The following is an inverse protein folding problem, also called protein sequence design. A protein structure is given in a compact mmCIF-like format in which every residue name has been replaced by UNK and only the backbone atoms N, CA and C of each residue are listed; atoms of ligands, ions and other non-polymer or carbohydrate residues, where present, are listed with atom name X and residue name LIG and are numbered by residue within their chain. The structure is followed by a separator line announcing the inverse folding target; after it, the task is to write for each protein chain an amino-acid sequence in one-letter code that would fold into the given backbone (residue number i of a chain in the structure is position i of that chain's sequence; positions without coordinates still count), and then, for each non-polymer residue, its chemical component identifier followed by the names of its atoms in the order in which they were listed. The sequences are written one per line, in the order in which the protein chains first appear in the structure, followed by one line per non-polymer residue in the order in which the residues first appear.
data_IF_310444206604
#
_entry.id   IF_310444206604
#
_cell.length_a   1.000
_cell.length_b   1.000
_cell.length_c   1.000
_cell.angle_alpha   90.00
_cell.angle_beta   90.00
_cell.angle_gamma   90.00
#
_symmetry.space_group_name_H-M   'P 1'
#
loop_
_entity.id
_entity.type
_entity.pdbx_description
1 polymer ?
#
# COMPACT_ATOMS: atom_id res chain seq x y z
N UNK A 1 11.74 17.09 0.46
CA UNK A 1 12.50 16.92 -0.77
C UNK A 1 14.12 17.81 -0.07
N UNK A 2 14.01 19.04 -0.85
CA UNK A 2 15.08 19.96 -0.83
C UNK A 2 15.77 20.69 0.70
N UNK A 3 14.56 20.71 1.60
CA UNK A 3 15.15 21.24 2.73
C UNK A 3 16.11 19.98 3.78
N UNK A 4 15.49 19.22 3.31
CA UNK A 4 16.19 17.99 3.95
C UNK A 4 17.02 16.73 2.73
N UNK A 5 17.95 17.74 1.82
CA UNK A 5 18.60 17.11 1.04
C UNK A 5 18.24 15.84 0.35
N UNK A 6 16.83 15.33 0.27
CA UNK A 6 16.13 14.39 -0.09
C UNK A 6 16.49 12.94 0.76
N UNK A 7 17.21 13.35 1.81
CA UNK A 7 17.88 12.41 3.02
C UNK A 7 16.74 11.54 3.69
N UNK A 8 16.75 10.29 4.28
CA UNK A 8 15.43 9.82 5.48
C UNK A 8 16.15 11.35 6.78
N UNK A 9 14.89 10.69 7.84
CA UNK A 9 14.41 11.89 8.73
C UNK A 9 15.62 11.88 9.38
N UNK A 10 16.07 10.29 9.32
CA UNK A 10 17.36 10.10 10.83
C UNK A 10 18.64 9.56 9.72
N UNK A 11 18.71 9.95 8.38
CA UNK A 11 20.13 9.80 7.71
C UNK A 11 20.13 8.53 7.22
N UNK A 12 20.81 7.73 6.34
CA UNK A 12 20.74 7.00 5.59
C UNK A 12 20.89 5.67 6.05
N UNK A 13 21.19 5.30 7.58
CA UNK A 13 21.72 4.57 8.24
C UNK A 13 20.56 3.93 9.22
N UNK A 14 19.50 4.90 8.97
CA UNK A 14 18.04 4.38 9.69
C UNK A 14 17.42 3.59 9.63
N UNK A 15 16.95 2.69 10.27
CA UNK A 15 16.57 1.07 10.43
C UNK A 15 14.91 1.89 10.12
N UNK A 16 14.55 2.68 10.99
CA UNK A 16 12.78 2.88 10.85
C UNK A 16 12.03 3.41 9.74
N UNK A 17 11.45 2.29 9.60
CA UNK A 17 10.45 2.70 8.29
C UNK A 17 9.57 3.74 7.94
N UNK A 18 9.34 4.36 9.09
CA UNK A 18 8.82 5.87 9.25
C UNK A 18 9.58 7.27 8.42
N UNK A 19 10.81 6.64 8.29
CA UNK A 19 12.00 7.59 8.42
C UNK A 19 12.15 7.50 6.65
N UNK A 20 11.94 6.31 5.69
CA UNK A 20 12.33 6.56 4.30
C UNK A 20 10.91 6.44 3.69
N UNK A 21 9.92 6.46 4.33
CA UNK A 21 8.37 6.14 4.18
C UNK A 21 8.21 7.17 2.39
N UNK A 22 8.85 8.32 2.59
CA UNK A 22 8.40 9.27 1.27
C UNK A 22 9.59 8.96 0.23
N UNK A 23 10.67 8.14 0.59
CA UNK A 23 11.47 7.78 -0.93
C UNK A 23 10.25 7.25 -1.56
N UNK A 24 9.27 6.83 -1.39
CA UNK A 24 8.04 6.26 -2.42
C UNK A 24 7.97 6.72 -3.60
N UNK A 25 7.74 8.43 -2.95
CA UNK A 25 7.42 9.59 -4.00
C UNK A 25 8.72 10.12 -4.51
N UNK A 26 9.72 9.88 -4.18
CA UNK A 26 11.04 10.35 -4.99
C UNK A 26 11.14 9.53 -6.18
N UNK A 27 11.47 8.27 -6.00
CA UNK A 27 11.62 7.11 -6.63
C UNK A 27 10.05 7.12 -8.11
N UNK A 28 9.27 7.67 -7.42
CA UNK A 28 8.35 7.91 -8.54
C UNK A 28 8.36 9.15 -9.68
N UNK A 29 8.92 9.96 -8.79
CA UNK A 29 9.23 11.56 -9.30
C UNK A 29 10.43 10.88 -10.51
N UNK A 30 11.45 10.21 -9.99
CA UNK A 30 12.45 10.27 -10.72
C UNK A 30 12.35 8.81 -11.84
N UNK A 31 10.93 8.22 -12.13
CA UNK A 31 10.98 7.06 -12.85
C UNK A 31 9.85 8.12 -13.81
N UNK A 32 9.09 9.50 -13.24
CA UNK A 32 7.88 10.19 -13.95
C UNK A 32 9.14 10.86 -14.76
N UNK A 33 10.45 11.51 -14.44
CA UNK A 33 10.90 12.61 -15.39
C UNK A 33 11.32 12.45 -16.69
N UNK A 34 11.73 11.59 -17.11
CA UNK A 34 11.85 11.28 -18.70
C UNK A 34 11.09 11.95 -19.67
N UNK A 35 9.87 12.51 -18.94
CA UNK A 35 8.54 12.65 -19.58
C UNK A 35 8.76 14.40 -19.46
N UNK A 36 9.14 15.02 -18.54
CA UNK A 36 8.94 16.34 -18.15
C UNK A 36 10.60 17.68 -17.53
N UNK A 37 11.51 16.62 -17.75
CA UNK A 37 12.87 16.92 -17.40
C UNK A 37 13.91 16.25 -17.80
N UNK A 38 15.45 16.29 -17.41
CA UNK A 38 16.39 16.08 -17.86
C UNK A 38 16.83 14.81 -17.10
N UNK A 39 16.48 13.49 -17.13
CA UNK A 39 16.60 12.64 -16.27
C UNK A 39 17.81 12.27 -15.36
N UNK A 40 18.66 12.64 -15.79
CA UNK A 40 20.32 12.92 -15.49
C UNK A 40 20.49 13.67 -14.09
N UNK A 41 19.25 14.80 -14.11
CA UNK A 41 19.79 16.03 -12.78
C UNK A 41 18.87 15.69 -11.43
N UNK A 42 18.34 14.35 -11.96
CA UNK A 42 17.39 14.00 -10.36
C UNK A 42 18.23 12.82 -9.80
N UNK A 43 19.16 11.76 -10.17
CA UNK A 43 19.62 11.00 -9.70
C UNK A 43 20.29 11.19 -8.47
N UNK A 44 20.49 12.14 -7.99
CA UNK A 44 21.13 12.97 -6.42
C UNK A 44 20.11 12.57 -5.37
N UNK A 45 18.81 13.18 -6.21
CA UNK A 45 17.92 13.39 -5.10
C UNK A 45 17.37 11.69 -4.48
N UNK A 46 17.84 10.55 -5.20
CA UNK A 46 17.31 9.15 -5.06
C UNK A 46 18.56 8.80 -4.50
N UNK A 47 19.77 9.14 -4.35
CA UNK A 47 21.02 8.55 -4.16
C UNK A 47 20.72 8.75 -2.43
N UNK A 48 20.17 9.47 -1.45
CA UNK A 48 20.19 8.99 0.02
C UNK A 48 19.36 7.69 0.11
N UNK A 49 18.06 7.45 -0.52
CA UNK A 49 17.35 6.34 -0.50
C UNK A 49 17.94 5.26 -0.98
N UNK A 50 19.03 5.28 -2.51
CA UNK A 50 19.73 3.79 -2.65
C UNK A 50 20.97 3.64 -1.14
N UNK A 51 21.62 4.63 -0.92
CA UNK A 51 22.33 4.87 0.33
C UNK A 51 21.48 3.75 1.57
N UNK A 52 20.70 4.17 2.04
CA UNK A 52 19.44 4.05 3.30
C UNK A 52 19.35 2.38 2.87
N UNK A 53 18.85 2.18 1.58
CA UNK A 53 18.61 0.60 1.41
C UNK A 53 19.72 -0.33 1.24
N UNK A 54 20.77 0.52 0.29
CA UNK A 54 22.09 -0.50 0.53
C UNK A 54 22.46 -0.57 2.61
N UNK A 55 22.26 0.27 3.22
CA UNK A 55 22.53 0.22 4.69
C UNK A 55 21.81 -1.37 5.01
N UNK A 56 20.43 -1.34 4.70
CA UNK A 56 19.84 -2.39 5.31
C UNK A 56 19.95 -3.55 4.25
N UNK A 57 20.59 -3.69 3.30
CA UNK A 57 20.70 -4.78 2.84
C UNK A 57 21.91 -5.78 3.02
N UNK A 58 23.03 -4.31 3.66
CA UNK A 58 24.34 -4.59 3.81
C UNK A 58 24.41 -5.34 5.90
N UNK A 59 23.25 -5.02 6.28
CA UNK A 59 22.79 -5.57 7.61
C UNK A 59 21.62 -6.39 7.63
N UNK A 60 21.32 -7.44 6.34
CA UNK A 60 20.16 -7.96 6.04
C UNK A 60 19.74 -9.12 7.55
N UNK A 61 20.67 -9.93 8.26
CA UNK A 61 20.40 -10.68 9.12
C UNK A 61 19.71 -10.02 10.80
N UNK A 62 20.02 -8.65 10.61
CA UNK A 62 19.58 -7.41 11.57
C UNK A 62 18.31 -7.15 11.12
N UNK A 63 18.30 -6.35 9.91
CA UNK A 63 17.40 -5.53 8.98
C UNK A 63 15.78 -6.08 9.15
N UNK A 64 16.33 -7.90 8.54
CA UNK A 64 14.96 -8.00 8.12
C UNK A 64 14.09 -8.28 9.54
N UNK A 65 14.05 -8.51 10.42
CA UNK A 65 13.39 -8.05 11.83
C UNK A 65 12.46 -6.96 12.06
N UNK A 66 12.65 -5.55 11.40
CA UNK A 66 12.60 -4.12 11.71
C UNK A 66 11.08 -4.20 11.40
N UNK A 67 10.72 -4.31 10.50
CA UNK A 67 9.24 -4.30 10.35
C UNK A 67 8.45 -4.51 11.89
N UNK A 68 8.25 -4.86 12.53
CA UNK A 68 8.03 -5.10 13.92
C UNK A 68 6.23 -4.92 13.94
N UNK A 69 5.31 -3.87 13.07
CA UNK A 69 4.02 -3.34 12.74
C UNK A 69 3.95 -3.70 11.25
N UNK A 70 2.30 -3.54 10.71
CA UNK A 70 2.53 -4.03 9.69
C UNK A 70 2.17 -2.96 8.38
N UNK A 71 2.34 -1.41 9.47
CA UNK A 71 2.11 -0.32 8.63
C UNK A 71 3.65 0.24 8.02
N UNK A 72 4.08 -0.84 8.72
CA UNK A 72 5.80 -0.55 8.38
C UNK A 72 6.28 -1.15 6.74
N UNK A 73 5.78 -2.67 6.25
CA UNK A 73 5.13 -3.15 5.21
C UNK A 73 5.00 -2.10 3.93
N UNK A 74 3.80 -0.88 4.15
CA UNK A 74 3.48 -0.10 3.11
C UNK A 74 4.77 1.10 3.44
N UNK A 75 5.29 1.23 3.95
CA UNK A 75 6.77 2.39 4.56
C UNK A 75 7.80 2.33 3.29
N UNK A 76 8.32 0.46 3.44
CA UNK A 76 9.51 -0.27 3.28
C UNK A 76 8.91 -0.90 1.83
N UNK A 77 8.53 -2.11 1.68
CA UNK A 77 8.13 -2.52 0.62
C UNK A 77 8.27 -2.47 -1.02
N UNK A 78 6.89 -1.38 -0.76
CA UNK A 78 7.55 -0.44 -2.49
C UNK A 78 8.47 0.48 -2.80
N UNK A 79 9.78 0.91 -1.36
CA UNK A 79 10.46 1.29 -2.19
C UNK A 79 11.32 0.17 -2.55
N UNK A 80 11.81 -0.65 -1.89
CA UNK A 80 12.43 -2.10 -2.12
C UNK A 80 12.10 -2.15 -4.15
N UNK A 81 10.77 -2.55 -4.25
CA UNK A 81 10.82 -2.77 -5.48
C UNK A 81 10.87 -1.78 -6.65
N UNK A 82 10.06 -0.33 -6.16
CA UNK A 82 10.88 0.47 -7.14
C UNK A 82 12.52 0.97 -7.48
N UNK A 83 13.42 0.51 -6.32
CA UNK A 83 14.38 0.77 -6.96
C UNK A 83 15.07 -0.49 -7.78
N UNK A 84 14.41 -2.07 -7.20
CA UNK A 84 14.92 -2.97 -8.03
C UNK A 84 14.36 -2.58 -9.37
N UNK A 85 13.23 -1.88 -10.01
CA UNK A 85 12.90 -1.71 -11.02
C UNK A 85 14.00 -0.69 -11.66
N UNK A 86 14.16 0.47 -10.98
CA UNK A 86 15.09 1.11 -11.54
C UNK A 86 16.36 0.42 -11.51
N UNK A 87 17.12 0.27 -10.84
CA UNK A 87 18.14 -0.79 -11.11
C UNK A 87 18.13 -1.49 -12.33
N UNK A 88 16.96 -2.59 -12.73
CA UNK A 88 16.50 -3.16 -13.73
C UNK A 88 16.69 -2.24 -14.96
N UNK A 89 16.24 -1.31 -15.03
CA UNK A 89 16.44 -0.27 -16.25
C UNK A 89 17.49 0.28 -16.22
N UNK A 90 18.67 0.42 -15.33
CA UNK A 90 20.37 0.48 -15.32
C UNK A 90 21.28 -0.67 -15.93
N UNK A 91 20.31 -1.74 -16.33
CA UNK A 91 21.11 -2.85 -16.76
C UNK A 91 21.33 -3.54 -15.40
N UNK A 92 21.62 -3.25 -14.03
CA UNK A 92 21.98 -3.84 -13.00
C UNK A 92 21.08 -4.70 -12.02
N UNK A 93 20.92 -5.84 -12.86
CA UNK A 93 19.84 -7.10 -12.33
C UNK A 93 20.42 -7.57 -10.67
N UNK A 94 21.38 -7.76 -10.74
CA UNK A 94 22.02 -8.54 -9.72
C UNK A 94 21.71 -7.31 -8.40
N UNK A 95 21.98 -5.29 -8.56
CA UNK A 95 21.30 -4.97 -7.22
C UNK A 95 20.27 -5.09 -7.61
N UNK A 96 19.02 -5.19 -8.72
CA UNK A 96 17.67 -5.00 -8.65
C UNK A 96 17.22 -6.65 -7.54
N UNK A 97 17.81 -7.87 -7.78
CA UNK A 97 17.54 -8.89 -7.38
C UNK A 97 17.98 -8.73 -5.40
N UNK A 98 19.03 -7.90 -4.82
CA UNK A 98 19.16 -7.83 -4.01
C UNK A 98 17.94 -7.13 -3.35
N UNK A 99 17.88 -6.10 -4.02
CA UNK A 99 16.27 -5.07 -2.83
C UNK A 99 14.90 -6.08 -3.25
N UNK A 100 15.18 -6.39 -4.03
CA UNK A 100 13.63 -7.79 -3.95
C UNK A 100 13.97 -8.63 -2.67
N UNK A 101 14.82 -9.67 -2.96
CA UNK A 101 15.40 -10.43 -1.46
C UNK A 101 15.13 -10.04 -0.59
N UNK A 102 15.79 -8.59 -0.36
CA UNK A 102 15.18 -7.72 1.12
C UNK A 102 14.26 -7.39 1.45
N UNK A 103 13.41 -6.92 0.45
CA UNK A 103 11.97 -6.32 0.61
C UNK A 103 11.25 -7.74 1.09
N UNK A 104 11.15 -9.14 0.46
CA UNK A 104 10.67 -9.93 0.62
C UNK A 104 10.86 -10.52 1.85
N UNK A 105 12.53 -10.92 2.81
CA UNK A 105 13.10 -11.16 3.81
C UNK A 105 12.12 -10.51 4.58
N UNK A 106 12.02 -9.31 4.75
CA UNK A 106 11.45 -8.13 5.81
C UNK A 106 9.97 -8.34 5.80
N UNK A 107 9.39 -8.48 4.47
CA UNK A 107 7.41 -9.00 4.84
C UNK A 107 7.36 -10.21 5.33
N UNK A 108 8.67 -11.22 4.68
CA UNK A 108 7.88 -12.73 5.40
C UNK A 108 8.51 -12.88 7.01
N UNK A 109 9.20 -12.46 7.32
CA UNK A 109 9.63 -11.94 8.73
C UNK A 109 8.39 -11.39 9.30
N UNK A 110 7.96 -10.40 9.23
CA UNK A 110 6.79 -9.75 9.26
C UNK A 110 5.65 -10.61 9.37
N UNK A 111 5.24 -11.26 8.29
CA UNK A 111 4.29 -12.21 7.74
C UNK A 111 3.94 -13.35 9.00
N UNK A 112 5.23 -14.36 9.09
CA UNK A 112 5.54 -15.56 9.56
C UNK A 112 5.80 -15.92 10.84
N UNK A 113 7.02 -14.75 11.31
CA UNK A 113 7.98 -14.74 12.57
C UNK A 113 7.58 -14.04 13.46
N UNK A 114 7.75 -12.91 13.66
CA UNK A 114 7.57 -11.69 14.07
C UNK A 114 6.63 -12.19 14.87
N UNK A 115 6.67 -12.22 16.92
CA UNK A 115 5.11 -12.86 17.27
C UNK A 115 4.49 -13.73 17.14
N UNK A 116 4.83 -14.89 16.34
CA UNK A 116 4.45 -16.03 15.83
C UNK A 116 3.71 -15.79 14.38
N UNK A 117 4.16 -14.51 13.95
CA UNK A 117 3.43 -14.00 12.63
C UNK A 117 2.36 -13.26 12.94
N UNK A 118 2.37 -12.41 12.01
CA UNK A 118 1.63 -10.85 12.02
C UNK A 118 0.33 -11.08 10.89
N UNK A 119 0.65 -12.24 9.80
CA UNK A 119 -0.93 -12.69 9.37
C UNK A 119 -1.73 -13.84 10.00
N UNK A 120 -3.46 -13.40 10.06
CA UNK A 120 -3.92 -15.20 10.22
C UNK A 120 -4.08 -15.75 9.04
N UNK A 121 -3.79 -16.72 8.41
CA UNK A 121 -4.06 -17.36 7.42
C UNK A 121 -5.51 -18.04 7.72
N UNK A 122 -6.24 -18.01 8.40
CA UNK A 122 -7.64 -18.51 8.82
C UNK A 122 -8.58 -17.90 8.19
N UNK A 123 -7.88 -16.44 8.10
CA UNK A 123 -8.95 -14.72 8.04
C UNK A 123 -8.66 -13.86 6.90
N UNK A 124 -7.85 -14.63 6.36
CA UNK A 124 -6.75 -13.49 5.39
C UNK A 124 -6.47 -12.15 6.05
N UNK A 125 -5.84 -11.91 7.09
CA UNK A 125 -6.37 -10.35 7.92
C UNK A 125 -5.15 -10.34 8.60
N UNK A 126 -4.93 -9.23 9.04
CA UNK A 126 -3.49 -9.31 9.34
C UNK A 126 -3.44 -8.64 11.03
N UNK A 127 -2.72 -8.90 12.19
CA UNK A 127 -2.86 -7.78 13.47
C UNK A 127 -1.63 -7.00 13.45
N UNK A 128 -1.94 -5.81 13.84
CA UNK A 128 -1.45 -4.52 13.43
C UNK A 128 -0.11 -4.84 14.45
N UNK A 129 0.36 -5.57 15.27
CA UNK A 129 1.73 -5.74 15.61
C UNK A 129 1.64 -6.82 16.70
N UNK A 130 2.84 -7.03 17.84
CA UNK A 130 2.83 -7.93 18.56
C UNK A 130 1.44 -7.84 19.80
N UNK A 131 1.05 -6.52 20.34
CA UNK A 131 0.41 -6.49 21.31
C UNK A 131 -1.59 -6.91 20.58
N UNK A 132 -1.44 -7.49 19.30
CA UNK A 132 -2.51 -7.40 19.19
C UNK A 132 -3.17 -9.05 18.34
N UNK A 133 -1.91 -9.65 18.52
CA UNK A 133 -1.89 -11.17 18.12
C UNK A 133 -2.39 -11.97 19.62
N UNK A 134 -3.46 -13.18 19.14
CA UNK A 134 -3.39 -14.19 20.86
C UNK A 134 -2.53 -13.87 21.90
N UNK A 135 -3.24 -13.34 22.83
CA UNK A 135 -4.49 -13.41 23.40
C UNK A 135 -4.93 -12.45 23.17
N UNK A 136 -4.68 -11.81 22.23
CA UNK A 136 -5.73 -10.37 22.26
C UNK A 136 -6.40 -10.50 22.00
N UNK A 137 -8.06 -10.06 22.21
CA UNK A 137 -9.51 -10.54 21.46
C UNK A 137 -10.20 -8.69 21.70
N UNK A 138 -10.91 -8.27 20.40
CA UNK A 138 -11.97 -7.44 20.51
C UNK A 138 -12.70 -7.74 22.14
N UNK A 139 -13.98 -6.78 21.92
CA UNK A 139 -14.96 -6.62 22.92
C UNK A 139 -15.82 -7.90 22.98
N UNK A 140 -16.26 -8.20 21.20
CA UNK A 140 -16.70 -9.20 21.20
C UNK A 140 -16.22 -10.35 20.84
N UNK A 141 -14.92 -10.51 21.76
CA UNK A 141 -14.35 -11.82 21.76
C UNK A 141 -13.59 -12.36 20.35
N UNK A 142 -13.95 -11.36 19.02
CA UNK A 142 -13.17 -11.70 18.06
C UNK A 142 -11.83 -11.05 17.62
N UNK A 143 -10.78 -11.49 16.65
CA UNK A 143 -9.19 -11.50 16.85
C UNK A 143 -9.94 -9.38 16.35
N UNK A 144 -8.65 -8.66 16.68
CA UNK A 144 -8.37 -7.39 16.34
C UNK A 144 -8.21 -7.23 15.27
N UNK A 145 -9.03 -7.29 14.05
CA UNK A 145 -8.24 -6.39 12.38
C UNK A 145 -8.53 -4.75 12.30
N UNK A 146 -7.48 -3.89 12.68
CA UNK A 146 -7.56 -2.36 12.28
C UNK A 146 -7.42 -2.28 10.84
N UNK A 147 -8.64 -1.56 10.12
CA UNK A 147 -8.97 -1.67 8.70
C UNK A 147 -8.03 -0.78 8.33
N UNK A 148 -7.13 0.39 8.82
CA UNK A 148 -6.16 1.17 7.67
C UNK A 148 -5.10 0.64 7.70
N UNK A 149 -4.87 -0.46 9.44
CA UNK A 149 -3.54 -1.72 9.11
C UNK A 149 -3.60 -2.63 7.80
N UNK A 150 -4.40 -3.01 8.07
CA UNK A 150 -4.88 -3.96 7.07
C UNK A 150 -4.87 -3.20 5.66
N UNK A 151 -5.24 -1.74 5.06
CA UNK A 151 -5.18 -1.41 4.36
C UNK A 151 -3.87 -0.71 4.05
N UNK A 152 -3.10 -0.37 4.80
CA UNK A 152 -1.35 -0.39 4.53
C UNK A 152 -1.07 -1.41 3.42
N UNK A 153 -1.29 -2.65 4.42
CA UNK A 153 -0.86 -3.77 3.65
C UNK A 153 -1.01 -4.01 2.21
N UNK A 154 -2.49 -4.30 2.24
CA UNK A 154 -3.24 -4.48 0.84
C UNK A 154 -2.36 -3.52 -0.13
N UNK A 155 -2.55 -2.19 0.01
CA UNK A 155 -1.86 -0.48 -0.63
C UNK A 155 -0.39 -1.87 -1.14
N UNK A 156 0.35 -1.89 0.06
CA UNK A 156 1.59 -2.25 -0.37
C UNK A 156 1.83 -3.53 -1.00
N UNK A 157 0.93 -4.20 -0.67
CA UNK A 157 1.38 -5.23 -1.75
C UNK A 157 0.73 -4.73 -3.51
N UNK A 158 -0.02 -4.21 -3.53
CA UNK A 158 -0.42 -3.44 -5.06
C UNK A 158 0.81 -2.57 -5.29
N UNK A 159 1.53 -1.68 -4.73
CA UNK A 159 2.39 -0.85 -5.24
C UNK A 159 3.41 -1.81 -5.59
N UNK A 160 3.95 -2.62 -4.87
CA UNK A 160 5.29 -3.72 -4.42
C UNK A 160 4.72 -4.61 -5.98
N UNK A 161 4.08 -5.29 -6.46
CA UNK A 161 3.37 -5.95 -7.64
C UNK A 161 3.63 -5.27 -9.04
N UNK A 162 3.46 -3.65 -8.47
CA UNK A 162 2.99 -2.56 -10.07
C UNK A 162 4.40 -2.35 -10.24
N UNK A 163 5.37 -1.94 -9.19
CA UNK A 163 6.71 -2.37 -9.69
C UNK A 163 7.35 -2.90 -9.98
N UNK A 164 6.46 -4.51 -9.77
CA UNK A 164 7.20 -5.50 -10.77
C UNK A 164 6.64 -5.24 -12.17
N UNK A 165 6.22 -5.21 -12.55
CA UNK A 165 5.22 -5.35 -13.89
C UNK A 165 5.49 -4.04 -14.78
N UNK A 166 6.50 -4.63 -15.54
CA UNK A 166 6.84 -3.45 -17.17
C UNK A 166 6.22 -3.65 -18.03
N UNK A 167 5.73 -2.62 -19.17
CA UNK A 167 5.16 -2.53 -20.48
C UNK A 167 6.25 -3.47 -21.55
N UNK A 168 5.65 -4.17 -22.25
CA UNK A 168 6.72 -5.14 -23.07
C UNK A 168 6.98 -4.68 -24.16
N UNK A 169 5.55 -3.30 -24.28
CA UNK A 169 6.30 -1.88 -25.44
C UNK A 169 7.61 -1.18 -24.92
N UNK A 170 8.70 -1.25 -25.44
CA UNK A 170 9.86 -0.61 -24.79
C UNK A 170 10.49 0.46 -25.52
N UNK A 171 9.50 0.43 -26.03
CA UNK A 171 9.10 2.74 -26.66
C UNK A 171 8.45 3.16 -26.46
N UNK A 172 7.36 2.58 -25.43
CA UNK A 172 6.49 3.35 -24.20
C UNK A 172 7.74 3.71 -22.79
N UNK A 173 6.94 5.05 -22.94
CA UNK A 173 8.04 5.03 -20.83
C UNK A 173 7.37 4.46 -20.40
N UNK A 174 8.86 3.47 -19.28
CA UNK A 174 8.28 3.15 -18.73
C UNK A 174 7.27 2.93 -17.47
N UNK A 175 6.74 4.22 -17.39
CA UNK A 175 6.21 5.04 -16.41
C UNK A 175 4.45 4.47 -16.77
N UNK A 176 3.97 4.72 -18.30
CA UNK A 176 3.02 4.23 -19.03
C UNK A 176 2.52 3.09 -18.71
N UNK A 177 1.27 2.90 -18.18
CA UNK A 177 0.94 1.74 -18.11
C UNK A 177 0.16 1.22 -18.95
N UNK A 178 0.36 0.06 -19.84
CA UNK A 178 -0.44 -0.21 -20.89
C UNK A 178 -1.79 -0.62 -20.45
N UNK A 179 -2.59 -0.75 -20.93
CA UNK A 179 -4.08 -0.39 -21.11
C UNK A 179 -4.49 -1.76 -20.42
N UNK A 180 -3.63 -2.86 -21.71
CA UNK A 180 -4.03 -4.23 -21.95
C UNK A 180 -3.07 -5.12 -21.22
N UNK A 181 -3.81 -5.97 -20.14
CA UNK A 181 -2.65 -7.46 -19.64
C UNK A 181 -1.61 -7.96 -20.24
N UNK A 182 -2.66 -8.17 -21.63
CA UNK A 182 -1.58 -8.68 -22.70
C UNK A 182 -0.13 -8.13 -22.97
N UNK A 183 -0.13 -6.84 -22.75
CA UNK A 183 1.09 -5.44 -22.86
C UNK A 183 2.24 -5.77 -21.54
N UNK A 184 1.33 -6.75 -20.38
CA UNK A 184 2.91 -6.86 -19.10
C UNK A 184 3.29 -7.99 -19.72
N UNK A 185 4.76 -7.12 -18.62
CA UNK A 185 5.69 -8.42 -18.33
C UNK A 185 6.15 -8.12 -16.75
N UNK A 186 6.46 -9.81 -16.08
CA UNK A 186 7.15 -9.25 -14.66
C UNK A 186 8.60 -8.88 -15.47
N UNK A 187 9.01 -7.98 -13.98
CA UNK A 187 10.49 -7.70 -14.26
C UNK A 187 11.07 -9.05 -13.96
N UNK A 188 12.17 -9.54 -14.71
CA UNK A 188 12.68 -10.80 -14.88
C UNK A 188 13.26 -11.12 -13.97
N UNK A 189 13.47 -10.24 -12.62
CA UNK A 189 14.15 -10.74 -11.15
C UNK A 189 13.34 -10.91 -10.19
N UNK A 190 11.89 -10.61 -10.54
CA UNK A 190 10.69 -11.07 -9.73
C UNK A 190 10.24 -12.13 -9.15
N UNK A 191 11.06 -13.02 -8.24
CA UNK A 191 10.78 -14.43 -8.23
C UNK A 191 9.90 -14.56 -7.03
N UNK A 192 9.35 -13.69 -5.73
CA UNK A 192 7.67 -13.75 -5.26
C UNK A 192 6.51 -13.13 -5.90
N UNK A 193 6.25 -12.52 -7.10
CA UNK A 193 5.24 -11.96 -7.64
C UNK A 193 4.34 -12.63 -7.00
N UNK A 194 4.05 -14.47 -7.30
CA UNK A 194 2.95 -14.93 -6.99
C UNK A 194 2.35 -15.09 -6.04
N UNK A 195 3.95 -14.74 -4.49
CA UNK A 195 3.35 -15.01 -2.97
C UNK A 195 2.70 -13.87 -3.11
N UNK A 196 2.86 -12.76 -3.60
CA UNK A 196 2.34 -11.40 -3.13
C UNK A 196 1.25 -11.49 -4.05
N UNK A 197 0.48 -11.42 -4.82
CA UNK A 197 -0.73 -12.24 -5.48
C UNK A 197 -1.71 -12.89 -4.71
N UNK A 198 -0.74 -14.05 -3.76
CA UNK A 198 -1.79 -14.89 -3.15
C UNK A 198 -2.12 -14.02 -2.29
N UNK A 199 -1.38 -13.48 -1.54
CA UNK A 199 -1.49 -12.71 -0.14
C UNK A 199 -2.80 -11.68 -0.63
N UNK A 200 -2.51 -11.00 -1.76
CA UNK A 200 -3.51 -10.37 -1.98
C UNK A 200 -4.59 -10.80 -2.49
N UNK A 201 -5.14 -11.68 -2.84
CA UNK A 201 -6.50 -12.18 -3.22
C UNK A 201 -7.12 -12.72 -2.08
N UNK A 202 -6.35 -13.68 -1.62
CA UNK A 202 -6.60 -14.13 0.00
C UNK A 202 -7.03 -12.90 0.93
N UNK A 203 -6.64 -11.53 1.19
CA UNK A 203 -7.24 -10.41 2.06
C UNK A 203 -8.45 -9.91 1.00
N UNK A 204 -8.30 -10.10 0.12
CA UNK A 204 -9.27 -9.34 -1.27
C UNK A 204 -10.62 -10.11 -0.98
N UNK A 205 -10.88 -11.41 -0.45
CA UNK A 205 -11.91 -12.36 -0.04
C UNK A 205 -12.25 -12.10 1.34
N UNK A 206 -11.14 -11.62 2.12
CA UNK A 206 -11.51 -11.65 3.66
C UNK A 206 -12.10 -10.24 3.34
N UNK A 207 -11.68 -8.94 3.34
CA UNK A 207 -11.88 -8.12 2.86
C UNK A 207 -13.82 -8.11 2.86
N UNK A 208 -14.19 -8.59 1.49
CA UNK A 208 -15.28 -8.42 0.80
C UNK A 208 -16.44 -9.16 2.24
N UNK A 209 -16.12 -10.22 3.00
CA UNK A 209 -16.90 -10.39 3.71
C UNK A 209 -16.88 -9.44 5.44
N UNK A 210 -16.51 -9.00 5.40
CA UNK A 210 -15.97 -7.77 6.73
C UNK A 210 -16.94 -6.46 5.88
N UNK A 211 -17.54 -6.17 5.07
CA UNK A 211 -17.88 -4.77 3.92
C UNK A 211 -19.16 -4.87 5.04
N UNK A 212 -19.31 -3.47 5.11
CA UNK A 212 -20.66 -2.95 5.97
C UNK A 212 -22.01 -3.02 4.71
N UNK A 213 -23.17 -2.96 5.10
CA UNK A 213 -24.21 -2.54 4.25
C UNK A 213 -23.95 -1.23 3.81
N UNK A 214 -23.64 0.19 4.29
CA UNK A 214 -23.28 1.38 3.90
C UNK A 214 -22.15 1.49 2.90
N UNK A 215 -21.43 0.42 2.50
CA UNK A 215 -20.24 -0.04 1.14
C UNK A 215 -18.94 0.38 2.04
N UNK A 216 -18.85 0.67 3.39
CA UNK A 216 -18.26 1.27 4.58
C UNK A 216 -17.36 0.21 4.54
N UNK A 217 -16.12 -0.13 5.42
CA UNK A 217 -15.96 -0.88 6.40
C UNK A 217 -15.25 -0.04 7.72
N UNK A 218 -15.95 -0.83 8.99
CA UNK A 218 -15.36 -0.52 10.30
C UNK A 218 -13.97 -0.36 10.55
N UNK A 219 -13.89 0.43 11.41
CA UNK A 219 -12.29 0.88 11.97
C UNK A 219 -11.48 -0.92 12.71
N UNK A 220 -12.72 -1.36 13.15
CA UNK A 220 -12.49 -2.99 13.45
C UNK A 220 -13.33 -3.84 12.46
N UNK A 221 -12.25 -4.51 11.84
CA UNK A 221 -12.77 -5.59 10.49
C UNK A 221 -14.00 -6.45 11.30
N UNK A 222 -13.48 -7.30 12.13
CA UNK A 222 -14.17 -7.97 12.88
C UNK A 222 -15.61 -7.67 13.84
N UNK A 223 -15.18 -6.67 14.46
CA UNK A 223 -16.07 -5.84 15.75
C UNK A 223 -16.73 -5.11 14.88
N UNK A 224 -18.04 -4.70 15.07
CA UNK A 224 -19.02 -3.16 13.87
C UNK A 224 -19.21 -2.98 15.74
N UNK A 225 -19.11 -3.67 16.33
CA UNK A 225 -19.87 -2.59 17.85
C UNK A 225 -18.45 -1.74 18.46
N UNK A 226 -17.35 -2.37 18.04
CA UNK A 226 -16.22 -1.62 18.83
C UNK A 226 -15.82 -0.92 17.55
N UNK A 227 -16.53 0.69 18.14
CA UNK A 227 -16.02 1.83 17.19
C UNK A 227 -16.63 2.14 15.71
N UNK A 228 -17.98 1.62 15.74
CA UNK A 228 -18.15 1.05 14.70
C UNK A 228 -18.98 2.19 13.76
N UNK A 229 -19.13 2.36 12.50
CA UNK A 229 -19.43 3.39 11.42
C UNK A 229 -18.22 3.29 10.34
N UNK A 230 -18.69 4.40 9.68
CA UNK A 230 -17.63 4.66 8.99
C UNK A 230 -16.47 5.13 8.98
N UNK A 231 -15.49 4.36 8.11
CA UNK A 231 -14.52 5.09 8.39
C UNK A 231 -13.75 5.28 6.83
N UNK A 232 -12.76 6.34 6.46
CA UNK A 232 -12.37 6.75 5.23
C UNK A 232 -11.39 6.16 4.70
N UNK A 233 -10.20 6.22 5.76
CA UNK A 233 -9.10 5.73 5.33
C UNK A 233 -9.15 4.18 4.94
N UNK A 234 -9.12 2.90 5.65
CA UNK A 234 -9.32 1.84 5.29
C UNK A 234 -10.07 1.48 4.13
N UNK A 235 -11.49 2.07 4.34
CA UNK A 235 -12.09 2.30 3.12
C UNK A 235 -11.27 2.52 1.77
N UNK A 236 -10.95 2.94 1.77
CA UNK A 236 -10.50 3.74 0.26
C UNK A 236 -9.68 3.03 0.09
N UNK A 237 -8.48 2.50 0.86
CA UNK A 237 -6.92 1.48 0.57
C UNK A 237 -7.55 0.51 -0.01
N UNK A 238 -8.69 -0.10 0.42
CA UNK A 238 -9.64 -1.40 0.08
C UNK A 238 -9.50 -1.21 -1.73
N UNK A 239 -10.90 -0.19 -1.57
CA UNK A 239 -11.23 -0.09 -3.13
C UNK A 239 -10.01 0.29 -4.28
N UNK A 240 -8.74 0.95 -3.55
CA UNK A 240 -7.54 1.18 -4.22
C UNK A 240 -7.45 0.25 -4.78
N UNK A 241 -6.78 -0.94 -4.11
CA UNK A 241 -6.37 -2.45 -4.42
C UNK A 241 -7.43 -2.89 -4.92
N UNK A 242 -8.66 -3.44 -4.75
CA UNK A 242 -9.45 -3.88 -5.71
C UNK A 242 -9.57 -3.13 -6.95
N UNK A 243 -9.72 -2.15 -7.33
CA UNK A 243 -10.00 -1.57 -8.73
C UNK A 243 -8.50 -1.70 -9.55
N UNK A 244 -7.43 -1.46 -8.55
CA UNK A 244 -6.03 -1.95 -9.28
C UNK A 244 -6.15 -3.76 -9.97
N UNK A 245 -6.50 -4.64 -8.97
CA UNK A 245 -6.39 -5.83 -9.00
C UNK A 245 -7.62 -6.32 -10.09
N UNK A 246 -8.59 -5.52 -10.08
CA UNK A 246 -9.97 -5.77 -11.34
C UNK A 246 -8.99 -5.12 -12.91
N UNK A 247 -7.97 -4.20 -13.07
CA UNK A 247 -7.56 -3.11 -14.12
C UNK A 247 -6.48 -4.47 -14.53
N UNK A 248 -5.60 -5.28 -13.52
CA UNK A 248 -4.58 -6.03 -13.97
C UNK A 248 -5.53 -7.87 -14.40
N UNK A 249 -6.81 -7.60 -14.17
CA UNK A 249 -7.17 -9.24 -14.33
C UNK A 249 -7.14 -10.28 -13.01
N UNK A 250 -6.33 -9.52 -12.28
CA UNK A 250 -6.37 -10.44 -10.63
C UNK A 250 -7.53 -10.60 -9.81
N UNK A 251 -8.45 -10.01 -10.37
CA UNK A 251 -9.70 -9.82 -9.31
C UNK A 251 -10.66 -10.18 -10.39
N UNK A 252 -11.83 -10.81 -10.00
CA UNK A 252 -13.03 -11.12 -11.04
C UNK A 252 -14.04 -9.92 -11.22
N UNK A 253 -14.26 -9.03 -12.49
CA UNK A 253 -14.47 -7.85 -12.41
C UNK A 253 -15.64 -7.92 -12.20
N UNK A 254 -16.57 -9.01 -12.88
CA UNK A 254 -18.30 -9.23 -12.23
C UNK A 254 -18.36 -8.84 -10.73
N UNK A 255 -17.38 -9.76 -9.66
CA UNK A 255 -17.54 -9.42 -8.64
C UNK A 255 -17.19 -8.39 -7.66
N UNK A 256 -15.75 -7.63 -8.29
CA UNK A 256 -15.58 -6.14 -7.66
C UNK A 256 -15.86 -5.21 -8.19
N UNK A 257 -15.88 -4.84 -9.71
CA UNK A 257 -16.70 -3.73 -9.39
C UNK A 257 -17.76 -3.05 -9.05
N UNK A 258 -18.94 -3.62 -8.91
CA UNK A 258 -19.89 -3.26 -8.18
C UNK A 258 -19.60 -2.81 -6.77
N UNK A 259 -18.54 -3.92 -6.07
CA UNK A 259 -18.48 -3.35 -4.67
C UNK A 259 -17.58 -2.18 -4.71
N UNK A 260 -16.27 -1.60 -5.75
CA UNK A 260 -15.36 -0.43 -6.05
C UNK A 260 -16.62 0.65 -5.91
N UNK A 261 -17.28 0.71 -7.00
CA UNK A 261 -18.42 1.60 -7.48
C UNK A 261 -19.50 1.86 -6.73
N UNK A 262 -19.94 1.28 -6.37
CA UNK A 262 -20.65 1.83 -5.07
C UNK A 262 -20.03 2.08 -3.93
N UNK A 263 -18.85 1.98 -3.02
CA UNK A 263 -18.19 1.91 -2.66
C UNK A 263 -17.54 3.91 -2.63
N UNK A 264 -16.96 3.93 -4.05
CA UNK A 264 -16.60 5.13 -4.46
C UNK A 264 -17.46 6.14 -4.25
N UNK A 265 -18.67 5.93 -5.08
CA UNK A 265 -19.94 6.89 -5.13
C UNK A 265 -20.49 7.44 -3.57
N UNK A 266 -20.26 6.08 -2.73
CA UNK A 266 -20.82 6.49 -1.17
C UNK A 266 -19.87 6.89 -0.44
N UNK A 267 -18.60 6.96 -0.89
CA UNK A 267 -17.32 7.98 -0.23
C UNK A 267 -17.23 9.60 -0.48
N UNK A 268 -18.11 9.12 -1.68
CA UNK A 268 -17.45 10.90 -2.39
C UNK A 268 -19.20 11.57 -2.10
N UNK A 269 -19.73 11.36 -1.84
CA UNK A 269 -21.16 11.48 -1.17
C UNK A 269 -21.36 11.59 0.15
N UNK A 270 -20.72 10.94 0.80
CA UNK A 270 -20.68 11.25 2.42
C UNK A 270 -19.62 11.91 3.03
N UNK A 271 -18.21 11.26 2.66
CA UNK A 271 -16.99 11.82 3.57
C UNK A 271 -16.77 13.56 2.73
N UNK A 272 -16.88 13.77 1.32
CA UNK A 272 -16.48 14.96 0.65
C UNK A 272 -17.74 16.07 0.91
N UNK A 273 -16.82 17.00 1.81
CA UNK A 273 -17.38 18.05 2.11
C UNK A 273 -17.80 19.66 0.67
N UNK A 274 -18.49 20.36 0.62
CA UNK A 274 -17.97 21.55 -0.43
C UNK A 274 -17.18 22.15 -0.85
N UNK A 275 -16.50 22.41 0.43
CA UNK A 275 -14.94 23.14 0.94
C UNK A 275 -13.99 22.25 0.30
N UNK A 276 -13.88 20.81 0.48
CA UNK A 276 -13.07 19.92 -0.13
C UNK A 276 -12.26 18.99 1.30
N UNK A 277 -13.24 19.48 2.49
CA UNK A 277 -12.92 18.49 3.74
C UNK A 277 -13.11 17.13 3.27
N UNK A 278 -12.66 16.16 4.03
CA UNK A 278 -12.92 14.56 4.12
C UNK A 278 -13.00 14.31 5.47
N UNK A 279 -14.65 14.14 5.81
CA UNK A 279 -14.51 13.81 6.98
C UNK A 279 -14.33 12.30 7.35
N UNK A 280 -14.87 11.73 7.68
CA UNK A 280 -14.98 10.05 8.36
C UNK A 280 -13.52 9.55 8.50
N UNK A 281 -12.09 10.72 8.58
CA UNK A 281 -10.81 10.25 8.73
C UNK A 281 -10.43 10.18 10.34
N UNK A 282 -9.88 8.90 10.62
CA UNK A 282 -9.67 8.60 11.83
C UNK A 282 -8.33 8.68 11.72
N UNK A 283 -7.76 9.63 13.28
CA UNK A 283 -6.71 10.58 13.01
C UNK A 283 -5.32 9.35 13.53
N UNK A 284 -4.18 9.55 13.79
CA UNK A 284 -3.21 8.86 14.05
C UNK A 284 -3.34 7.59 14.85
N UNK A 285 -3.01 6.81 15.05
CA UNK A 285 -3.09 5.18 15.96
C UNK A 285 -2.55 4.00 15.04
N UNK A 286 -2.94 2.86 16.15
CA UNK A 286 -2.72 1.38 16.14
C UNK A 286 -4.15 0.90 15.81
N UNK A 287 -4.83 0.82 16.42
CA UNK A 287 -5.62 0.23 17.03
C UNK A 287 -7.26 1.11 17.12
N UNK A 288 -8.70 0.30 17.37
CA UNK A 288 -9.72 0.83 16.86
C UNK A 288 -10.19 2.18 17.52
N UNK A 289 -9.88 2.31 19.09
CA UNK A 289 -10.31 3.41 20.19
C UNK A 289 -9.38 4.40 19.60
N UNK A 290 -8.29 4.44 18.55
CA UNK A 290 -7.18 5.96 18.64
C UNK A 290 -7.87 6.51 17.77
N UNK A 291 -7.95 8.11 18.34
CA UNK A 291 -8.21 9.25 17.22
C UNK A 291 -9.85 9.37 17.63
N UNK A 292 -10.34 8.47 18.38
CA UNK A 292 -11.79 9.00 17.97
C UNK A 292 -12.61 9.82 19.00
N UNK A 293 -13.94 10.43 18.36
CA UNK A 293 -14.40 9.45 17.49
C UNK A 293 -14.56 10.19 15.93
N UNK A 294 -14.48 8.87 15.20
CA UNK A 294 -14.38 9.18 13.85
C UNK A 294 -16.18 9.80 13.64
N UNK A 295 -16.00 10.53 12.81
CA UNK A 295 -17.03 11.66 12.50
C UNK A 295 -17.08 12.47 10.83
N UNK A 296 -18.64 12.57 10.65
CA UNK A 296 -17.97 14.13 9.37
C UNK A 296 -17.57 14.67 9.12
N UNK A 297 -17.98 15.78 10.47
CA UNK A 297 -16.72 17.19 10.38
C UNK A 297 -15.77 17.14 11.88
N UNK A 298 -15.25 16.03 12.19
CA UNK A 298 -14.32 15.72 12.61
C UNK A 298 -12.80 15.84 12.29
N UNK A 299 -11.82 16.58 12.75
CA UNK A 299 -10.64 16.89 12.18
C UNK A 299 -9.86 16.25 12.64
N UNK A 300 -8.53 15.41 11.98
CA UNK A 300 -8.08 14.48 12.30
C UNK A 300 -7.21 14.60 12.45
N UNK A 301 -5.83 14.82 13.90
CA UNK A 301 -4.94 15.16 14.27
C UNK A 301 -3.65 14.87 13.49
N UNK A 302 -3.72 14.35 12.42
CA UNK A 302 -2.78 14.28 11.09
C UNK A 302 -3.82 14.05 9.91
N UNK A 303 -3.68 15.33 8.61
CA UNK A 303 -5.17 14.70 8.03
C UNK A 303 -4.46 14.07 6.65
N UNK A 304 -3.14 14.42 6.23
CA UNK A 304 -2.26 14.49 4.69
C UNK A 304 -2.63 12.71 4.28
N UNK A 305 -2.85 11.72 5.33
CA UNK A 305 -3.19 10.52 4.66
C UNK A 305 -4.44 9.82 4.68
N UNK A 306 -5.40 10.55 4.87
CA UNK A 306 -6.93 10.61 4.27
C UNK A 306 -6.60 10.89 3.21
N UNK A 307 -6.73 12.01 2.91
CA UNK A 307 -6.44 12.87 1.53
C UNK A 307 -6.10 11.98 0.84
N UNK A 308 -4.28 11.29 1.19
CA UNK A 308 -3.58 10.53 0.13
C UNK A 308 -4.35 8.85 -0.24
N UNK A 309 -5.32 8.52 1.44
CA UNK A 309 -5.69 7.44 0.61
C UNK A 309 -6.95 7.38 -0.07
N UNK A 310 -7.80 8.76 -0.33
CA UNK A 310 -8.74 8.96 -1.03
C UNK A 310 -8.23 8.93 -2.45
N UNK A 311 -6.93 10.07 -2.75
CA UNK A 311 -6.68 10.33 -3.99
C UNK A 311 -6.44 8.84 -4.48
N UNK A 312 -5.34 7.80 -3.80
CA UNK A 312 -5.11 7.21 -4.93
C UNK A 312 -6.45 6.02 -4.99
N UNK A 313 -7.44 5.31 -4.52
CA UNK A 313 -8.72 5.02 -4.84
C UNK A 313 -9.24 5.67 -5.52
N UNK A 314 -9.28 7.08 -5.98
CA UNK A 314 -10.02 8.10 -7.25
C UNK A 314 -9.01 7.81 -8.11
N UNK A 315 -7.57 7.62 -7.99
CA UNK A 315 -7.17 7.03 -9.61
C UNK A 315 -7.23 5.82 -9.92
N UNK A 316 -6.95 5.05 -9.28
CA UNK A 316 -7.56 3.46 -9.84
C UNK A 316 -9.26 3.39 -10.55
N UNK A 317 -9.63 4.09 -9.71
CA UNK A 317 -11.46 3.53 -9.68
C UNK A 317 -11.38 4.40 -11.22
N UNK A 318 -10.53 5.69 -11.44
CA UNK A 318 -10.34 6.50 -12.83
C UNK A 318 -10.06 5.54 -13.81
N UNK A 319 -8.38 5.14 -13.51
CA UNK A 319 -8.22 4.27 -14.75
C UNK A 319 -8.68 2.89 -14.76
N UNK A 320 -9.90 2.02 -13.85
CA UNK A 320 -10.22 1.32 -14.08
C UNK A 320 -11.43 1.24 -15.04
N UNK A 321 -12.50 2.65 -14.83
CA UNK A 321 -13.35 2.92 -15.70
C UNK A 321 -12.66 3.30 -17.16
N UNK A 322 -11.85 3.60 -17.12
CA UNK A 322 -10.88 3.87 -18.72
C UNK A 322 -11.11 2.63 -19.25
N UNK A 323 -10.35 1.50 -18.84
CA UNK A 323 -10.21 0.35 -19.73
C UNK A 323 -11.32 -0.24 -19.62
N UNK A 324 -12.57 -0.25 -19.06
CA UNK A 324 -13.60 -1.37 -19.33
C UNK A 324 -15.08 0.03 -19.95
N UNK A 325 -14.41 1.09 -20.71
CA UNK A 325 -15.20 1.76 -21.11
C UNK A 325 -16.78 2.41 -20.75
N UNK A 326 -16.97 2.55 -19.48
CA UNK A 326 -18.06 2.80 -18.70
C UNK A 326 -17.89 4.41 -18.79
N UNK A 327 -19.08 4.77 -19.72
CA UNK A 327 -19.52 6.03 -20.41
C UNK A 327 -19.88 6.62 -19.00
N UNK A 328 -19.53 7.77 -18.75
CA UNK A 328 -20.21 8.76 -17.36
C UNK A 328 -21.72 9.38 -17.75
#
# INVERSE_FOLDING_TARGET
GTAHKWTPRNGVTTRDADDYCCSQTYLDMYLTTDKYGKAGTLKERIQPTIDCMDHLVSISDKSRADWTWIDAIQMGLPVMAKLARIKHLEGDDAAAQKYLNQGWQMYICSRNELAGGLYNTADGLWWRDKDFVAPYKEPNGEDCYWSRGNGWVYAALVRTMDAMLMSKNTKAPQYKEPLDETEWMLLPVSQHFNDYKKDFIEMSEALLKCQRLDHFWNVSLHDESNFGGKELTGTALFIYGMAWGVRHGILPADKYTPVIIDTWNTMVKDCLHPNGFLGFVQGTGKEPKDSQPVGYSNEPDFDDFGLGCFLLAGSEVYRMNLNFGIKR
#
